data_IF_760908305538
#
_entry.id   IF_760908305538
#
_cell.length_a   1.000
_cell.length_b   1.000
_cell.length_c   1.000
_cell.angle_alpha   90.00
_cell.angle_beta   90.00
_cell.angle_gamma   90.00
#
_symmetry.space_group_name_H-M   'P 1'
#
loop_
_entity.id
_entity.type
_entity.pdbx_description
1 polymer ?
#
# COMPACT_ATOMS: atom_id res chain seq x y z
N UNK A 1 9.98 -35.76 9.72
CA UNK A 1 10.55 -34.91 8.96
C UNK A 1 9.88 -33.40 9.29
N UNK A 2 10.25 -32.78 9.64
CA UNK A 2 9.64 -31.18 10.37
C UNK A 2 8.97 -30.42 8.97
N UNK A 3 7.84 -30.82 9.13
CA UNK A 3 7.09 -29.80 8.34
C UNK A 3 7.46 -28.30 7.94
N UNK A 4 8.33 -28.30 6.26
CA UNK A 4 8.47 -26.92 6.25
C UNK A 4 7.66 -26.08 5.78
N UNK A 5 6.53 -25.50 6.09
CA UNK A 5 5.74 -24.58 6.12
C UNK A 5 6.29 -23.32 6.79
N UNK A 6 7.42 -22.61 5.77
CA UNK A 6 7.93 -21.65 5.83
C UNK A 6 6.80 -20.59 6.02
N UNK A 7 6.39 -19.95 7.31
CA UNK A 7 5.17 -18.75 7.76
C UNK A 7 5.87 -17.56 6.54
N UNK A 8 5.21 -18.17 5.66
CA UNK A 8 5.53 -16.44 4.86
C UNK A 8 4.66 -15.48 4.59
N UNK A 9 4.82 -14.36 5.10
CA UNK A 9 4.04 -13.38 5.06
C UNK A 9 4.09 -13.35 3.47
N UNK A 10 2.57 -12.61 2.82
CA UNK A 10 2.25 -12.41 1.79
C UNK A 10 2.40 -10.88 1.59
N UNK A 11 3.01 -10.22 1.04
CA UNK A 11 3.36 -8.88 0.19
C UNK A 11 2.63 -8.57 -0.39
N UNK A 12 1.92 -9.12 -1.11
CA UNK A 12 1.24 -8.40 -2.55
C UNK A 12 0.37 -7.71 -1.85
N UNK A 13 -1.06 -7.24 -1.12
CA UNK A 13 -1.84 -6.30 -0.39
C UNK A 13 -0.95 -5.46 -0.20
N UNK A 14 0.20 -5.23 0.95
CA UNK A 14 0.81 -4.30 0.75
C UNK A 14 1.29 -3.44 -0.43
N UNK A 15 1.81 -3.55 -0.96
CA UNK A 15 2.60 -3.58 -2.19
C UNK A 15 1.83 -3.08 -3.19
N UNK A 16 0.45 -3.64 -3.39
CA UNK A 16 -0.93 -3.19 -4.39
C UNK A 16 -0.94 -2.25 -3.99
N UNK A 17 -1.44 -1.77 -2.70
CA UNK A 17 -1.36 -0.09 -1.57
C UNK A 17 -0.80 0.52 -2.09
N UNK A 18 0.48 0.35 -2.06
CA UNK A 18 1.40 1.01 -2.16
C UNK A 18 1.69 1.86 -3.67
N UNK A 19 1.47 1.09 -4.25
CA UNK A 19 1.54 1.12 -6.00
C UNK A 19 0.48 2.37 -6.40
N UNK A 20 -0.85 2.12 -5.65
CA UNK A 20 -2.00 2.47 -6.09
C UNK A 20 -1.89 4.30 -5.25
N UNK A 21 -1.51 4.10 -4.13
CA UNK A 21 -1.36 5.51 -3.66
C UNK A 21 -0.22 6.76 -3.71
N UNK A 22 0.44 5.78 -4.36
CA UNK A 22 1.68 6.51 -5.30
C UNK A 22 0.67 7.06 -6.75
N UNK A 23 0.23 6.12 -7.57
CA UNK A 23 -0.64 6.67 -8.72
C UNK A 23 -1.70 7.79 -8.55
N UNK A 24 -2.25 7.39 -7.49
CA UNK A 24 -3.61 8.71 -7.02
C UNK A 24 -2.73 9.91 -6.37
N UNK A 25 -1.80 9.93 -5.44
CA UNK A 25 -1.10 10.86 -5.32
C UNK A 25 -0.26 11.85 -6.58
N UNK A 26 -0.41 10.67 -7.90
CA UNK A 26 0.77 11.27 -8.70
C UNK A 26 -0.44 12.06 -9.62
N UNK A 27 -1.99 11.67 -9.81
CA UNK A 27 -2.69 11.92 -10.77
C UNK A 27 -3.09 13.33 -10.08
N UNK A 28 -3.73 13.21 -8.71
CA UNK A 28 -4.28 14.26 -8.25
C UNK A 28 -3.30 15.83 -7.04
N UNK A 29 -2.08 15.47 -7.90
CA UNK A 29 -1.49 16.60 -7.64
C UNK A 29 -1.67 17.65 -8.80
N UNK A 30 -1.83 18.87 -8.49
CA UNK A 30 -1.47 20.10 -9.95
C UNK A 30 -0.90 20.05 -10.75
N UNK A 31 -1.44 20.19 -12.05
CA UNK A 31 -0.54 20.45 -13.29
C UNK A 31 0.61 21.20 -13.04
N UNK A 32 0.90 22.51 -12.44
CA UNK A 32 1.52 23.44 -11.79
C UNK A 32 3.05 22.86 -11.56
N UNK A 33 2.23 21.51 -10.74
CA UNK A 33 3.04 20.87 -9.66
C UNK A 33 4.40 20.31 -10.91
N UNK A 34 3.84 19.54 -11.71
CA UNK A 34 4.06 18.87 -13.08
C UNK A 34 5.62 19.44 -13.90
N UNK A 35 4.86 20.98 -13.86
CA UNK A 35 5.20 22.06 -14.46
C UNK A 35 6.55 22.81 -14.15
N UNK A 36 7.04 21.89 -12.69
CA UNK A 36 7.90 22.57 -12.28
C UNK A 36 7.39 23.99 -11.18
N UNK A 37 6.39 23.94 -11.10
CA UNK A 37 6.17 24.64 -9.80
C UNK A 37 6.21 24.20 -8.28
N UNK A 38 7.17 23.84 -7.55
CA UNK A 38 7.15 23.14 -6.49
C UNK A 38 6.58 23.21 -4.87
N UNK A 39 5.97 24.66 -5.58
CA UNK A 39 4.88 25.51 -4.15
C UNK A 39 3.33 24.80 -4.62
N UNK A 40 3.47 24.13 -5.54
CA UNK A 40 1.94 23.55 -5.48
C UNK A 40 2.03 22.73 -5.08
N UNK A 41 3.30 21.68 -4.41
CA UNK A 41 2.37 19.96 -3.64
C UNK A 41 0.98 20.10 -2.76
N UNK A 42 0.81 19.38 -3.22
CA UNK A 42 -0.89 18.71 -2.21
C UNK A 42 -0.43 17.92 -1.99
N UNK A 43 0.48 17.33 -0.69
CA UNK A 43 0.79 16.28 0.10
C UNK A 43 0.45 16.50 1.63
N UNK A 44 -0.23 15.61 1.88
CA UNK A 44 -0.40 15.81 3.34
C UNK A 44 0.58 14.74 4.12
N UNK A 45 1.24 14.16 4.06
CA UNK A 45 2.53 13.39 4.45
C UNK A 45 3.53 14.52 4.95
N UNK A 46 3.95 14.28 5.95
CA UNK A 46 5.16 15.45 6.08
C UNK A 46 6.49 15.25 5.20
N UNK A 47 6.68 13.99 5.31
CA UNK A 47 7.88 13.24 4.30
C UNK A 47 8.21 13.65 2.94
N UNK A 48 6.79 12.84 2.24
CA UNK A 48 6.55 13.07 1.01
C UNK A 48 6.46 14.56 0.69
N UNK A 49 5.68 15.21 1.43
CA UNK A 49 5.75 17.11 0.89
C UNK A 49 6.90 17.45 1.22
N UNK A 50 8.14 17.34 1.66
CA UNK A 50 9.59 17.69 1.94
C UNK A 50 10.22 17.24 0.71
N UNK A 51 10.25 15.98 0.52
CA UNK A 51 10.50 15.28 -0.87
C UNK A 51 10.23 15.68 -2.22
N UNK A 52 8.93 15.80 -2.44
CA UNK A 52 8.28 16.75 -3.31
C UNK A 52 8.61 18.03 -3.23
N UNK A 53 8.62 18.91 -2.40
CA UNK A 53 9.06 20.33 -2.28
C UNK A 53 10.54 20.36 -2.90
N UNK A 54 11.48 19.38 -2.73
CA UNK A 54 12.95 19.56 -3.28
C UNK A 54 12.91 18.92 -4.53
N UNK A 55 12.01 17.65 -5.08
CA UNK A 55 12.35 17.89 -6.70
C UNK A 55 11.08 17.28 -6.61
N UNK A 56 11.02 17.59 -8.15
CA UNK A 56 9.43 17.14 -8.71
C UNK A 56 9.27 15.96 -8.90
N UNK A 57 9.96 14.89 -8.99
CA UNK A 57 10.14 13.07 -9.13
C UNK A 57 10.44 12.65 -7.39
N UNK A 58 10.49 13.79 -6.75
CA UNK A 58 10.96 13.27 -4.95
C UNK A 58 9.59 12.19 -4.42
N UNK A 59 8.59 12.23 -5.39
CA UNK A 59 7.38 11.28 -4.96
C UNK A 59 7.48 9.65 -5.06
N UNK A 60 8.22 9.77 -6.30
CA UNK A 60 8.80 8.29 -7.09
C UNK A 60 9.93 7.76 -6.02
N UNK A 61 10.90 8.77 -6.17
CA UNK A 61 12.38 8.21 -5.17
C UNK A 61 11.82 7.99 -3.77
N UNK A 62 10.90 8.55 -3.57
CA UNK A 62 10.53 7.84 -1.95
C UNK A 62 9.40 6.64 -1.74
N UNK A 63 8.50 6.65 -2.72
CA UNK A 63 7.64 5.36 -3.07
C UNK A 63 8.88 3.99 -3.22
N UNK A 64 9.80 4.42 -4.11
CA UNK A 64 10.85 3.33 -4.52
C UNK A 64 11.52 2.68 -3.37
N UNK A 65 12.15 4.01 -2.79
CA UNK A 65 12.83 3.36 -1.15
C UNK A 65 11.79 3.07 -0.16
N UNK A 66 10.65 3.33 0.21
CA UNK A 66 9.64 2.84 0.92
C UNK A 66 9.08 1.49 0.47
N UNK A 67 9.24 1.14 -0.87
CA UNK A 67 9.41 -0.27 -1.26
C UNK A 67 9.88 -1.27 -0.73
N UNK A 68 11.07 -1.17 -1.59
CA UNK A 68 12.46 -1.55 -0.68
C UNK A 68 12.33 -1.66 0.32
N UNK A 69 12.02 -0.69 1.70
CA UNK A 69 11.96 -0.70 3.05
C UNK A 69 10.92 -1.70 3.47
N UNK A 70 9.90 -1.80 2.29
CA UNK A 70 8.68 -2.68 3.06
C UNK A 70 8.96 -4.71 2.98
N UNK A 71 9.82 -4.48 1.52
CA UNK A 71 10.10 -5.56 1.36
C UNK A 71 11.44 -6.39 1.89
N UNK A 72 12.07 -5.73 2.63
CA UNK A 72 13.39 -5.71 3.51
C UNK A 72 13.24 -6.18 5.29
N UNK A 73 11.72 -5.09 5.46
CA UNK A 73 11.11 -5.39 6.67
C UNK A 73 10.05 -6.43 7.14
N UNK A 74 9.56 -7.33 5.99
CA UNK A 74 8.60 -8.13 5.96
C UNK A 74 9.42 -9.30 5.75
N UNK A 75 11.25 -9.49 5.51
CA UNK A 75 11.75 -10.74 5.15
C UNK A 75 12.66 -10.98 6.86
N UNK A 76 12.99 -9.80 7.31
CA UNK A 76 13.72 -9.18 8.10
C UNK A 76 13.06 -9.60 9.34
N UNK A 77 11.99 -9.54 9.96
CA UNK A 77 10.99 -9.45 11.05
C UNK A 77 10.72 -10.69 11.16
N UNK A 78 10.31 -11.03 12.32
CA UNK A 78 9.72 -12.15 13.17
C UNK A 78 8.17 -12.72 11.94
N UNK A 79 7.76 -13.32 11.75
CA UNK A 79 6.38 -13.72 11.00
C UNK A 79 5.27 -12.93 11.78
N UNK A 80 5.13 -12.63 13.33
CA UNK A 80 3.88 -12.03 13.77
C UNK A 80 4.52 -10.11 13.61
N UNK A 81 5.53 -9.99 13.60
CA UNK A 81 6.00 -8.79 13.67
C UNK A 81 5.83 -8.08 11.98
N UNK A 82 6.22 -8.97 11.12
CA UNK A 82 5.80 -8.72 9.50
C UNK A 82 4.34 -8.18 9.08
N UNK A 83 3.76 -9.67 9.94
CA UNK A 83 1.79 -9.71 9.55
C UNK A 83 1.76 -8.18 9.81
N UNK A 84 1.84 -7.73 11.47
CA UNK A 84 1.13 -6.55 11.80
C UNK A 84 1.71 -5.22 11.24
N UNK A 85 3.33 -5.37 10.44
CA UNK A 85 4.10 -4.42 9.84
C UNK A 85 3.13 -4.03 8.83
N UNK A 86 3.07 -5.61 7.25
CA UNK A 86 2.07 -5.39 6.40
C UNK A 86 0.96 -4.99 6.15
N UNK A 87 0.01 -5.39 7.72
CA UNK A 87 -1.23 -4.91 7.79
C UNK A 87 -1.39 -3.65 7.77
N UNK A 88 -0.67 -2.94 9.04
CA UNK A 88 -0.29 -1.76 9.26
C UNK A 88 -0.51 -0.71 7.88
N UNK A 89 1.14 -1.09 6.63
CA UNK A 89 1.00 -0.43 5.72
C UNK A 89 -0.05 -0.54 4.71
N UNK A 90 -0.50 -1.48 4.86
CA UNK A 90 -2.09 -1.88 4.03
C UNK A 90 -2.95 -0.97 4.32
N UNK A 91 -3.40 -0.72 5.82
CA UNK A 91 -4.51 0.20 6.08
C UNK A 91 -3.85 1.71 6.13
N UNK A 92 -2.72 2.19 6.47
CA UNK A 92 -2.15 3.56 6.40
C UNK A 92 -2.26 4.00 4.83
N UNK A 93 -1.86 3.85 3.70
CA UNK A 93 -1.81 3.66 2.52
C UNK A 93 -3.27 3.45 1.79
N UNK A 94 -4.25 2.65 2.62
CA UNK A 94 -5.88 2.96 2.14
C UNK A 94 -6.39 4.27 2.64
N UNK A 95 -6.19 4.67 4.11
CA UNK A 95 -6.25 5.74 4.52
C UNK A 95 -6.03 6.81 3.59
N UNK A 96 -4.49 6.58 3.03
CA UNK A 96 -3.99 8.01 1.97
C UNK A 96 -4.71 8.26 0.60
N UNK A 97 -4.61 7.14 0.30
CA UNK A 97 -5.78 6.87 -1.28
C UNK A 97 -7.67 7.49 -1.18
N UNK A 98 -7.82 6.72 0.19
CA UNK A 98 -9.34 7.45 0.53
C UNK A 98 -9.43 8.67 0.51
N UNK A 99 -8.32 9.27 1.86
CA UNK A 99 -8.17 10.66 1.85
C UNK A 99 -8.21 11.64 0.12
N UNK A 100 -7.64 11.27 -0.47
CA UNK A 100 -6.68 11.61 -2.04
C UNK A 100 -8.89 11.74 -2.73
N UNK A 101 -9.35 10.39 -2.40
CA UNK A 101 -10.15 10.10 -3.34
C UNK A 101 -12.10 11.06 -3.01
N UNK A 102 -11.67 11.25 -1.39
CA UNK A 102 -12.94 12.35 -0.51
C UNK A 102 -12.39 13.75 -1.09
N UNK A 103 -11.19 14.31 -0.63
CA UNK A 103 -10.97 15.22 -1.31
C UNK A 103 -11.57 16.02 -2.56
N UNK A 104 -11.63 14.82 -3.72
CA UNK A 104 -11.66 15.10 -4.93
C UNK A 104 -13.64 14.76 -4.85
N UNK A 105 -13.96 14.81 -4.03
CA UNK A 105 -15.80 14.06 -4.21
C UNK A 105 -15.75 13.16 -5.36
N UNK A 106 -14.94 11.53 -5.01
CA UNK A 106 -15.43 10.63 -5.18
C UNK A 106 -15.60 9.84 -4.29
N UNK A 107 -16.73 9.97 -3.75
CA UNK A 107 -16.94 9.35 -2.82
C UNK A 107 -17.35 7.81 -2.95
N UNK A 108 -18.00 7.49 -4.25
CA UNK A 108 -18.23 6.16 -4.74
C UNK A 108 -17.24 5.38 -5.29
N UNK A 109 -16.06 6.12 -5.89
CA UNK A 109 -15.12 5.21 -6.24
C UNK A 109 -14.28 4.99 -4.89
N UNK A 110 -14.05 5.80 -3.96
CA UNK A 110 -13.38 5.14 -2.32
C UNK A 110 -14.37 3.73 -1.83
N UNK A 111 -15.80 4.01 -1.85
CA UNK A 111 -16.18 2.68 -1.26
C UNK A 111 -15.99 1.51 -2.10
N UNK A 112 -15.87 1.38 -3.51
CA UNK A 112 -15.44 0.75 -4.72
C UNK A 112 -14.01 -0.18 -4.10
N UNK A 113 -13.25 1.21 -3.92
CA UNK A 113 -11.54 0.85 -3.80
C UNK A 113 -11.73 0.28 -2.62
N UNK A 114 -12.15 0.33 -1.63
CA UNK A 114 -12.12 -0.25 -0.04
C UNK A 114 -12.69 -1.59 -0.50
N UNK A 115 -13.82 -1.63 -1.24
CA UNK A 115 -14.85 -2.92 -1.18
C UNK A 115 -13.63 -4.11 -1.97
N UNK A 116 -13.18 -3.85 -2.99
CA UNK A 116 -11.86 -4.68 -3.52
C UNK A 116 -10.71 -4.84 -2.98
N UNK A 117 -10.35 -4.57 -2.46
CA UNK A 117 -8.66 -4.51 -1.58
C UNK A 117 -9.61 -5.10 0.16
N UNK A 118 -10.48 -4.82 0.50
CA UNK A 118 -11.22 -6.15 1.12
C UNK A 118 -10.81 -7.79 0.77
N UNK A 119 -11.66 -7.69 -0.09
CA UNK A 119 -12.16 -8.77 -0.71
C UNK A 119 -10.30 -9.38 -1.90
N UNK A 120 -9.62 -8.59 -2.20
CA UNK A 120 -8.16 -8.83 -2.07
C UNK A 120 -7.34 -9.73 -1.01
N UNK A 121 -7.56 -9.05 0.35
CA UNK A 121 -7.83 -9.68 1.52
C UNK A 121 -7.42 -10.74 1.63
N UNK A 122 -8.73 -11.06 2.21
CA UNK A 122 -9.90 -12.24 2.39
C UNK A 122 -9.46 -13.48 1.14
N UNK A 123 -9.19 -13.43 0.13
CA UNK A 123 -9.13 -14.86 -1.11
C UNK A 123 -7.43 -15.45 -0.10
N UNK A 124 -6.89 -15.58 0.40
CA UNK A 124 -5.87 -15.81 1.15
C UNK A 124 -6.02 -16.74 2.10
N UNK A 125 -6.55 -16.63 3.18
CA UNK A 125 -6.98 -17.47 4.06
C UNK A 125 -8.07 -18.27 4.01
N UNK A 126 -9.47 -17.78 3.20
CA UNK A 126 -10.24 -18.65 2.48
C UNK A 126 -10.00 -20.11 1.89
N UNK A 127 -8.92 -19.99 0.70
CA UNK A 127 -8.27 -21.05 -0.04
C UNK A 127 -7.19 -21.94 1.18
N UNK A 128 -6.38 -21.46 1.46
CA UNK A 128 -5.85 -22.43 2.46
C UNK A 128 -6.48 -23.34 3.49
N UNK A 129 -7.95 -22.74 4.39
CA UNK A 129 -8.58 -23.69 5.01
C UNK A 129 -9.33 -24.38 4.13
N UNK A 130 -9.83 -23.95 2.92
CA UNK A 130 -10.33 -25.40 1.74
C UNK A 130 -9.52 -26.54 1.48
N UNK A 131 -8.14 -26.44 1.54
CA UNK A 131 -7.03 -27.40 0.75
C UNK A 131 -6.70 -28.45 2.60
N UNK A 132 -7.26 -27.88 3.52
CA UNK A 132 -6.82 -28.21 5.14
C UNK A 132 -8.26 -29.40 5.33
N UNK A 133 -9.14 -29.52 4.46
CA UNK A 133 -10.76 -30.20 4.98
C UNK A 133 -10.60 -31.16 4.25
N UNK A 134 -10.36 -31.17 2.41
CA UNK A 134 -10.11 -32.01 1.45
C UNK A 134 -9.31 -32.82 1.39
N UNK A 135 -8.05 -33.05 2.48
CA UNK A 135 -6.94 -33.92 2.74
C UNK A 135 -7.18 -34.79 4.06
N UNK A 136 -8.82 -34.69 4.58
CA UNK A 136 -9.26 -34.97 5.96
C UNK A 136 -10.11 -35.66 6.03
N UNK A 137 -10.83 -36.46 4.62
CA UNK A 137 -11.62 -37.22 4.35
C UNK A 137 -11.09 -38.31 3.52
#
# INVERSE_FOLDING_TARGET
>A
MKNKNKNKVDLYPALWVIVWDVAITAIYQPKEYWQGNLRMVNEGNPIGYICMTTNQYGLFYLAFIWLVAVVLFAKILPYSLSKTFLLFVFISHNIGIVNWMLFKNHFVFAILFILLNSLFFDRKEICSNSKTTLFKN
#
